data_IF_461331484141
#
_entry.id   IF_461331484141
#
_cell.length_a   1.000
_cell.length_b   1.000
_cell.length_c   1.000
_cell.angle_alpha   90.00
_cell.angle_beta   90.00
_cell.angle_gamma   90.00
#
_symmetry.space_group_name_H-M   'P 1'
#
loop_
_entity.id
_entity.type
_entity.pdbx_description
1 polymer ?
#
# COMPACT_ATOMS: atom_id res chain seq x y z
N UNK A 1 -41.00 17.98 8.71
CA UNK A 1 -40.48 17.62 7.24
C UNK A 1 -39.17 18.29 6.55
N UNK A 2 -38.27 17.56 6.20
CA UNK A 2 -37.11 17.65 5.86
C UNK A 2 -37.66 18.12 4.28
N UNK A 3 -36.12 19.44 4.01
CA UNK A 3 -36.01 19.91 2.56
C UNK A 3 -35.46 19.21 1.91
N UNK A 4 -35.16 18.91 0.28
CA UNK A 4 -34.12 18.21 -0.05
C UNK A 4 -33.03 18.93 -0.70
N UNK A 5 -31.90 17.90 -0.78
CA UNK A 5 -30.28 17.95 -1.29
C UNK A 5 -30.16 18.71 -2.68
N UNK A 6 -29.42 19.68 -2.14
CA UNK A 6 -28.97 20.62 -3.72
C UNK A 6 -27.58 19.43 -4.13
N UNK A 7 -27.72 19.45 -5.46
CA UNK A 7 -26.20 18.85 -6.17
C UNK A 7 -24.99 19.71 -5.81
N UNK A 8 -23.94 19.26 -5.55
CA UNK A 8 -22.43 19.53 -5.57
C UNK A 8 -21.81 19.64 -6.56
N UNK A 9 -20.91 19.98 -7.26
CA UNK A 9 -20.30 19.42 -8.59
C UNK A 9 -19.38 19.98 -7.96
N UNK A 10 -17.82 18.90 -8.09
CA UNK A 10 -16.25 19.43 -7.62
C UNK A 10 -16.19 20.62 -8.52
N UNK A 11 -15.17 21.15 -8.72
CA UNK A 11 -14.53 22.26 -8.66
C UNK A 11 -13.11 21.78 -9.91
N UNK A 12 -12.92 22.21 -10.96
CA UNK A 12 -11.51 21.37 -11.65
C UNK A 12 -10.23 21.96 -11.03
N UNK A 13 -9.58 20.62 -11.33
CA UNK A 13 -8.30 20.53 -10.83
C UNK A 13 -6.94 21.48 -11.14
N UNK A 14 -6.66 22.28 -10.09
CA UNK A 14 -5.65 23.54 -10.82
C UNK A 14 -4.01 22.69 -10.46
N UNK A 15 -3.56 22.94 -12.08
CA UNK A 15 -2.49 22.26 -11.96
C UNK A 15 -1.45 22.93 -11.19
N UNK A 16 -0.83 22.19 -10.24
CA UNK A 16 0.32 22.69 -9.14
C UNK A 16 1.22 22.01 -10.24
N UNK A 17 2.14 22.73 -10.88
CA UNK A 17 3.65 22.66 -10.99
C UNK A 17 4.60 21.70 -9.91
N UNK A 18 4.19 21.00 -9.66
CA UNK A 18 5.62 20.22 -8.78
C UNK A 18 6.68 20.35 -9.23
N UNK A 19 7.64 21.55 -8.80
CA UNK A 19 8.97 21.60 -8.62
C UNK A 19 10.20 20.44 -8.64
N UNK A 20 9.91 19.29 -8.83
CA UNK A 20 10.81 18.65 -8.41
C UNK A 20 12.04 18.02 -9.04
N UNK A 21 13.40 18.31 -8.68
CA UNK A 21 14.63 18.40 -9.46
C UNK A 21 14.72 17.19 -10.60
N UNK A 22 14.95 17.07 -11.47
CA UNK A 22 15.13 15.87 -12.24
C UNK A 22 15.98 14.89 -11.70
N UNK A 23 16.21 13.83 -11.96
CA UNK A 23 17.20 12.64 -11.53
C UNK A 23 18.34 13.33 -12.81
N UNK A 24 19.66 13.10 -12.27
CA UNK A 24 20.65 13.20 -13.48
C UNK A 24 21.00 12.50 -14.38
N UNK A 25 19.96 11.39 -14.40
CA UNK A 25 20.17 9.85 -15.09
C UNK A 25 19.35 9.64 -16.20
N UNK A 26 18.15 10.53 -16.37
CA UNK A 26 17.49 10.19 -17.60
C UNK A 26 17.33 11.48 -18.76
N UNK A 27 18.65 11.66 -19.11
CA UNK A 27 19.12 12.86 -20.36
C UNK A 27 19.90 12.17 -21.01
N UNK A 28 19.58 10.47 -21.91
CA UNK A 28 20.37 10.14 -22.69
C UNK A 28 19.33 9.27 -23.99
N UNK A 29 19.20 9.59 -25.09
CA UNK A 29 18.43 8.99 -26.57
C UNK A 29 17.25 9.24 -26.63
N UNK A 30 17.12 10.79 -27.22
CA UNK A 30 16.25 10.42 -28.56
C UNK A 30 16.08 8.70 -29.59
N UNK A 31 15.54 8.01 -30.12
CA UNK A 31 15.29 7.36 -31.19
C UNK A 31 16.35 6.13 -30.46
N UNK A 32 15.22 5.49 -29.78
CA UNK A 32 15.42 3.60 -29.42
C UNK A 32 14.52 3.35 -30.48
N UNK A 33 14.56 2.30 -31.52
CA UNK A 33 13.71 1.31 -32.37
C UNK A 33 12.56 0.19 -31.18
N UNK A 34 13.66 0.24 -30.13
CA UNK A 34 12.11 -0.41 -28.80
C UNK A 34 11.03 0.13 -28.83
N UNK A 35 10.22 -0.05 -29.40
CA UNK A 35 8.71 -0.05 -29.32
C UNK A 35 8.85 -0.57 -27.68
N UNK A 36 8.27 0.62 -26.37
CA UNK A 36 8.32 0.24 -25.32
C UNK A 36 7.60 -1.14 -25.03
N UNK A 37 8.17 -1.71 -25.25
CA UNK A 37 7.22 -3.27 -24.57
C UNK A 37 6.63 -3.24 -23.10
N UNK A 38 5.05 -2.89 -23.23
CA UNK A 38 4.71 -3.02 -22.13
C UNK A 38 4.92 -4.18 -20.80
N UNK A 39 5.19 -3.50 -19.73
CA UNK A 39 4.82 -4.11 -18.40
C UNK A 39 4.39 -6.10 -18.67
N UNK A 40 4.94 -7.18 -18.48
CA UNK A 40 4.54 -8.13 -19.08
C UNK A 40 3.09 -8.57 -18.49
N UNK A 41 2.57 -7.75 -17.43
CA UNK A 41 1.24 -7.61 -16.65
C UNK A 41 0.39 -7.07 -17.27
N UNK A 42 0.60 -5.51 -18.05
CA UNK A 42 -0.16 -4.75 -18.80
C UNK A 42 -0.43 -5.25 -20.35
N UNK A 43 0.55 -6.33 -20.48
CA UNK A 43 0.12 -7.12 -21.59
C UNK A 43 -0.75 -8.47 -21.53
N UNK A 44 -0.73 -8.87 -20.52
CA UNK A 44 -1.69 -9.66 -20.16
C UNK A 44 -3.11 -8.91 -19.92
N UNK A 45 -2.94 -8.05 -19.18
CA UNK A 45 -4.66 -7.39 -18.93
C UNK A 45 -5.28 -6.48 -20.24
N UNK A 46 -4.34 -6.20 -21.05
CA UNK A 46 -4.85 -5.97 -22.27
C UNK A 46 -5.65 -7.19 -23.24
N UNK A 47 -4.90 -8.50 -23.25
CA UNK A 47 -5.31 -9.39 -23.37
C UNK A 47 -6.81 -9.64 -22.86
N UNK A 48 -7.55 -9.60 -21.54
CA UNK A 48 -8.33 -9.86 -20.67
C UNK A 48 -8.92 -9.34 -21.15
N UNK A 49 -9.18 -7.90 -21.29
CA UNK A 49 -9.79 -7.08 -21.72
C UNK A 49 -10.26 -7.35 -23.13
N UNK A 50 -9.43 -7.72 -24.29
CA UNK A 50 -9.34 -8.16 -25.77
C UNK A 50 -10.90 -9.62 -25.80
N UNK A 51 -10.71 -10.31 -24.24
CA UNK A 51 -11.11 -11.91 -24.58
C UNK A 51 -12.43 -11.00 -23.53
N UNK A 52 -12.49 -10.03 -23.05
CA UNK A 52 -14.08 -10.05 -21.75
C UNK A 52 -14.53 -8.73 -23.41
N UNK A 53 -14.14 -7.90 -23.57
CA UNK A 53 -14.98 -7.69 -24.97
C UNK A 53 -15.37 -8.54 -25.83
N UNK A 54 -14.95 -9.63 -26.35
CA UNK A 54 -15.11 -10.68 -27.42
C UNK A 54 -16.23 -11.39 -26.60
N UNK A 55 -16.07 -11.64 -25.67
CA UNK A 55 -17.32 -12.77 -24.72
C UNK A 55 -18.66 -11.74 -24.51
N UNK A 56 -18.53 -10.32 -24.15
CA UNK A 56 -19.65 -9.65 -23.84
C UNK A 56 -20.01 -9.12 -25.33
N UNK A 57 -19.58 -9.34 -26.66
CA UNK A 57 -19.99 -8.87 -27.69
C UNK A 57 -20.89 -10.94 -28.41
N UNK A 58 -19.71 -11.74 -28.39
CA UNK A 58 -20.39 -13.00 -28.13
C UNK A 58 -22.07 -13.49 -27.05
N UNK A 59 -21.94 -12.61 -26.40
CA UNK A 59 -23.24 -12.83 -25.65
C UNK A 59 -24.77 -12.71 -26.03
N UNK A 60 -23.88 -10.75 -26.48
CA UNK A 60 -25.04 -10.16 -26.86
C UNK A 60 -25.80 -10.64 -28.59
N UNK A 61 -24.46 -10.89 -29.25
CA UNK A 61 -25.42 -12.12 -30.20
C UNK A 61 -25.90 -13.28 -30.29
N UNK A 62 -25.69 -14.05 -29.16
CA UNK A 62 -26.28 -15.09 -28.92
C UNK A 62 -27.38 -14.73 -28.07
N UNK A 63 -27.80 -13.54 -27.43
CA UNK A 63 -29.32 -13.24 -26.43
C UNK A 63 -29.60 -12.49 -27.87
N UNK A 64 -29.60 -11.92 -28.75
CA UNK A 64 -30.21 -11.67 -30.23
C UNK A 64 -30.68 -13.09 -30.96
N UNK A 65 -29.57 -14.05 -31.64
CA UNK A 65 -29.96 -15.18 -31.86
C UNK A 65 -31.33 -16.02 -31.13
N UNK A 66 -31.21 -16.14 -30.24
CA UNK A 66 -31.96 -16.87 -29.12
C UNK A 66 -33.31 -16.17 -29.34
N UNK A 67 -33.53 -14.77 -28.85
CA UNK A 67 -35.20 -14.05 -29.72
C UNK A 67 -35.43 -14.25 -30.43
N UNK A 68 -34.73 -14.35 -31.54
CA UNK A 68 -35.15 -14.72 -33.25
C UNK A 68 -35.67 -15.83 -33.35
N UNK A 69 -35.21 -16.79 -32.44
CA UNK A 69 -35.45 -18.44 -32.29
C UNK A 69 -37.05 -18.45 -31.82
N UNK A 70 -36.93 -18.53 -30.95
CA UNK A 70 -37.97 -18.01 -30.06
C UNK A 70 -39.35 -17.88 -31.00
N UNK A 71 -39.10 -16.64 -31.97
CA UNK A 71 -40.44 -15.92 -31.97
C UNK A 71 -40.78 -16.46 -33.62
N UNK A 72 -39.18 -17.14 -34.28
CA UNK A 72 -39.63 -18.43 -35.52
C UNK A 72 -40.54 -19.78 -35.07
N UNK A 73 -40.04 -19.59 -33.57
CA UNK A 73 -40.76 -21.31 -33.51
C UNK A 73 -41.96 -20.53 -32.88
N UNK A 74 -42.32 -20.10 -32.23
CA UNK A 74 -43.92 -19.08 -32.10
C UNK A 74 -44.38 -19.25 -33.67
N UNK A 75 -43.86 -18.89 -34.46
CA UNK A 75 -44.64 -18.60 -35.81
C UNK A 75 -44.81 -19.67 -36.63
N UNK A 76 -43.75 -20.79 -36.62
CA UNK A 76 -43.81 -22.03 -37.26
C UNK A 76 -44.82 -23.42 -36.35
N UNK A 77 -45.02 -22.46 -35.35
CA UNK A 77 -46.30 -23.72 -34.55
C UNK A 77 -47.67 -22.96 -34.87
N UNK A 78 -48.04 -21.70 -35.19
CA UNK A 78 -48.84 -20.98 -35.34
C UNK A 78 -49.19 -21.30 -36.97
N UNK A 79 -48.10 -21.54 -37.72
CA UNK A 79 -48.17 -21.93 -39.05
C UNK A 79 -48.73 -23.44 -39.56
N UNK A 80 -48.45 -24.65 -38.07
CA UNK A 80 -48.26 -25.87 -38.17
C UNK A 80 -49.81 -25.75 -37.71
N UNK A 81 -50.54 -24.65 -36.77
CA UNK A 81 -51.79 -25.45 -35.65
C UNK A 81 -53.16 -26.18 -36.92
N UNK A 82 -53.09 -25.36 -38.21
CA UNK A 82 -54.47 -25.69 -38.92
C UNK A 82 -54.04 -27.36 -39.77
N UNK A 83 -52.68 -27.38 -39.79
CA UNK A 83 -52.12 -28.97 -39.93
C UNK A 83 -52.55 -29.93 -38.84
N UNK A 84 -52.96 -29.63 -37.82
CA UNK A 84 -52.65 -30.56 -36.81
C UNK A 84 -54.04 -30.76 -35.57
N UNK A 85 -54.46 -31.93 -35.43
CA UNK A 85 -55.75 -32.50 -34.76
C UNK A 85 -54.77 -32.01 -33.46
N UNK A 86 -56.09 -31.70 -32.59
CA UNK A 86 -56.24 -31.59 -30.65
C UNK A 86 -54.68 -32.43 -30.19
N UNK A 87 -55.62 -33.28 -30.97
CA UNK A 87 -54.18 -34.69 -30.17
C UNK A 87 -52.84 -34.41 -30.98
N UNK A 88 -52.58 -33.88 -31.31
CA UNK A 88 -51.39 -33.93 -32.29
C UNK A 88 -51.13 -34.60 -33.61
N UNK A 89 -52.44 -35.02 -33.79
CA UNK A 89 -52.22 -35.68 -35.31
C UNK A 89 -52.22 -35.30 -36.52
N UNK A 90 -51.32 -35.70 -37.38
CA UNK A 90 -51.08 -34.98 -38.67
C UNK A 90 -52.44 -35.11 -39.99
N UNK A 91 -53.31 -33.54 -39.80
CA UNK A 91 -54.43 -33.71 -40.36
C UNK A 91 -54.52 -33.57 -41.90
N UNK A 92 -53.48 -32.80 -42.40
CA UNK A 92 -52.80 -33.03 -43.87
C UNK A 92 -51.76 -32.25 -44.14
N UNK A 93 -50.83 -32.42 -45.28
CA UNK A 93 -49.59 -32.54 -45.65
C UNK A 93 -49.38 -30.98 -45.30
N UNK A 94 -48.74 -30.70 -44.42
CA UNK A 94 -47.94 -28.71 -44.44
C UNK A 94 -47.37 -28.47 -45.82
N UNK A 95 -48.06 -27.18 -46.24
CA UNK A 95 -47.70 -26.78 -47.30
C UNK A 95 -45.68 -26.75 -47.75
N UNK A 96 -45.12 -26.50 -48.55
CA UNK A 96 -44.11 -26.78 -48.69
C UNK A 96 -42.87 -25.20 -48.30
N UNK A 97 -44.00 -24.26 -48.29
CA UNK A 97 -43.09 -23.36 -47.99
C UNK A 97 -43.01 -23.41 -46.27
N UNK A 98 -44.20 -23.62 -45.49
CA UNK A 98 -43.61 -24.61 -43.76
C UNK A 98 -42.87 -25.04 -43.90
N UNK A 99 -42.51 -26.39 -44.23
CA UNK A 99 -41.46 -27.29 -44.34
C UNK A 99 -40.36 -26.83 -44.52
N UNK A 100 -40.26 -25.60 -45.83
CA UNK A 100 -39.12 -25.00 -46.21
C UNK A 100 -38.60 -24.25 -44.80
N UNK A 101 -39.37 -23.33 -44.44
CA UNK A 101 -39.38 -22.70 -42.98
C UNK A 101 -38.87 -23.49 -41.75
N UNK A 102 -39.78 -24.91 -41.59
CA UNK A 102 -39.05 -25.39 -41.03
C UNK A 102 -37.31 -26.40 -40.59
N UNK A 103 -37.16 -26.59 -41.98
CA UNK A 103 -35.75 -26.90 -42.52
C UNK A 103 -34.70 -25.49 -41.98
N UNK A 104 -35.30 -24.44 -42.37
CA UNK A 104 -34.38 -22.95 -42.13
C UNK A 104 -34.31 -22.85 -40.69
N UNK A 105 -35.33 -23.39 -40.01
CA UNK A 105 -35.13 -23.48 -38.12
C UNK A 105 -34.35 -24.09 -37.53
N UNK A 106 -34.43 -25.21 -38.34
CA UNK A 106 -33.32 -26.62 -38.04
C UNK A 106 -31.75 -25.98 -38.29
N UNK A 107 -31.81 -25.46 -39.69
CA UNK A 107 -30.15 -25.22 -39.56
C UNK A 107 -29.76 -24.06 -39.00
N UNK A 108 -30.58 -23.06 -38.31
CA UNK A 108 -30.57 -22.01 -36.97
C UNK A 108 -30.37 -22.29 -35.68
N UNK A 109 -30.95 -23.61 -35.53
CA UNK A 109 -30.61 -24.17 -34.04
C UNK A 109 -29.29 -24.80 -34.21
N UNK A 110 -29.10 -25.14 -35.06
CA UNK A 110 -27.19 -26.14 -34.95
C UNK A 110 -26.39 -24.71 -35.19
N UNK A 111 -26.63 -23.99 -35.68
CA UNK A 111 -25.68 -22.38 -35.65
C UNK A 111 -25.82 -21.72 -34.39
N UNK A 112 -26.71 -21.99 -33.69
CA UNK A 112 -26.98 -21.83 -32.28
C UNK A 112 -25.90 -22.32 -31.41
N UNK A 113 -26.38 -24.09 -31.60
CA UNK A 113 -25.68 -24.47 -30.83
C UNK A 113 -23.89 -24.49 -31.19
N UNK A 114 -23.86 -24.28 -31.83
CA UNK A 114 -21.99 -23.97 -32.86
C UNK A 114 -22.09 -22.82 -31.89
N UNK A 115 -22.84 -21.59 -31.99
CA UNK A 115 -22.12 -20.24 -30.82
C UNK A 115 -22.08 -20.13 -29.60
N UNK A 116 -23.14 -21.23 -29.05
CA UNK A 116 -22.95 -21.54 -27.54
C UNK A 116 -21.75 -22.11 -27.70
N UNK A 117 -21.20 -23.70 -28.46
CA UNK A 117 -20.10 -24.08 -28.05
C UNK A 117 -18.08 -22.98 -28.74
N UNK A 118 -19.10 -22.11 -28.96
CA UNK A 118 -17.79 -20.90 -29.51
C UNK A 118 -17.64 -20.14 -28.28
N UNK A 119 -18.76 -19.46 -27.54
CA UNK A 119 -18.93 -18.50 -26.39
C UNK A 119 -18.45 -19.74 -24.99
N UNK A 120 -18.76 -20.89 -24.95
CA UNK A 120 -17.88 -21.34 -24.20
C UNK A 120 -16.44 -21.91 -24.01
N UNK A 121 -16.09 -21.49 -25.32
CA UNK A 121 -14.81 -21.97 -25.67
C UNK A 121 -13.73 -20.54 -24.58
N UNK A 122 -14.65 -19.25 -25.33
CA UNK A 122 -14.14 -17.71 -25.19
C UNK A 122 -13.77 -17.58 -23.69
N UNK A 123 -14.77 -18.55 -22.98
CA UNK A 123 -15.12 -18.17 -21.34
C UNK A 123 -14.02 -19.12 -20.44
N UNK A 124 -13.77 -20.05 -21.09
CA UNK A 124 -12.62 -20.83 -20.58
C UNK A 124 -11.12 -20.51 -20.98
N UNK A 125 -11.16 -20.12 -22.04
CA UNK A 125 -9.88 -18.81 -22.36
C UNK A 125 -9.93 -18.20 -21.89
N UNK A 126 -11.01 -16.94 -21.38
CA UNK A 126 -10.76 -16.08 -20.40
C UNK A 126 -10.38 -16.69 -18.63
N UNK A 127 -10.93 -17.31 -18.56
CA UNK A 127 -10.91 -17.95 -17.11
C UNK A 127 -9.31 -18.54 -16.80
N UNK A 128 -8.90 -19.13 -17.86
CA UNK A 128 -7.06 -19.65 -17.39
C UNK A 128 -6.67 -18.35 -18.00
N UNK A 129 -6.54 -17.45 -18.54
CA UNK A 129 -5.98 -16.22 -18.79
C UNK A 129 -5.98 -15.28 -17.77
N UNK A 130 -6.95 -15.69 -16.91
CA UNK A 130 -7.49 -14.56 -15.43
C UNK A 130 -6.34 -15.61 -14.16
N UNK A 131 -6.56 -16.66 -14.50
CA UNK A 131 -5.95 -17.85 -13.65
C UNK A 131 -4.90 -17.53 -13.73
N UNK A 132 -3.78 -18.10 -15.01
CA UNK A 132 -2.29 -17.21 -14.62
C UNK A 132 -2.10 -16.41 -14.49
N UNK A 133 -2.83 -15.38 -14.78
CA UNK A 133 -2.37 -13.38 -13.83
C UNK A 133 -2.10 -13.31 -12.41
N UNK A 134 -3.30 -13.98 -12.08
CA UNK A 134 -3.44 -14.08 -10.39
C UNK A 134 -2.30 -15.17 -9.78
N UNK A 135 -1.77 -16.15 -10.62
CA UNK A 135 -0.77 -17.00 -9.75
C UNK A 135 0.23 -16.27 -10.42
N UNK A 136 0.43 -15.72 -10.95
CA UNK A 136 1.88 -14.90 -11.36
C UNK A 136 1.91 -13.55 -10.37
N UNK A 137 0.96 -12.70 -10.41
CA UNK A 137 0.48 -11.56 -9.11
C UNK A 137 1.04 -11.62 -8.20
N UNK A 138 0.39 -13.13 -7.39
CA UNK A 138 0.65 -13.61 -6.01
C UNK A 138 2.33 -14.26 -5.93
N UNK A 139 2.38 -14.52 -6.85
CA UNK A 139 3.87 -14.95 -6.68
C UNK A 139 4.88 -13.81 -6.78
N UNK A 140 4.77 -12.82 -7.46
CA UNK A 140 5.38 -11.68 -7.78
C UNK A 140 5.55 -10.64 -6.24
N UNK A 141 3.83 -10.67 -5.53
CA UNK A 141 3.82 -9.83 -4.57
C UNK A 141 4.11 -10.50 -3.44
N UNK A 142 4.60 -11.86 -3.32
CA UNK A 142 5.14 -12.81 -2.37
C UNK A 142 6.82 -12.61 -2.70
N UNK A 143 7.60 -12.44 -3.64
CA UNK A 143 8.71 -11.62 -4.00
C UNK A 143 9.25 -10.69 -3.27
N UNK A 144 8.20 -9.92 -3.55
CA UNK A 144 8.36 -8.32 -3.29
C UNK A 144 8.32 -8.46 -1.55
N UNK A 145 7.28 -8.70 -1.08
CA UNK A 145 7.08 -9.18 0.63
C UNK A 145 8.28 -9.29 0.99
N UNK A 146 9.00 -10.65 0.31
CA UNK A 146 9.86 -11.33 0.98
C UNK A 146 11.39 -10.49 1.19
N UNK A 147 11.53 -9.61 0.21
CA UNK A 147 12.29 -8.99 -0.52
C UNK A 147 12.34 -7.71 1.15
N UNK A 148 11.20 -7.16 0.59
CA UNK A 148 10.90 -5.68 1.81
C UNK A 148 11.18 -6.11 3.50
N UNK A 149 10.53 -7.04 3.60
CA UNK A 149 10.76 -7.92 5.25
C UNK A 149 11.74 -8.18 5.60
N UNK A 150 12.91 -8.92 4.61
CA UNK A 150 14.27 -8.79 4.73
C UNK A 150 15.32 -7.86 5.40
N UNK A 151 14.87 -6.69 4.22
CA UNK A 151 15.44 -5.22 4.31
C UNK A 151 15.15 -5.07 5.73
N UNK A 152 13.36 -4.61 5.69
CA UNK A 152 13.22 -3.94 7.14
C UNK A 152 13.28 -5.20 8.33
N UNK A 153 13.59 -6.41 8.43
CA UNK A 153 14.93 -6.86 9.22
C UNK A 153 16.13 -6.59 9.50
N UNK A 154 16.68 -6.12 8.34
CA UNK A 154 18.41 -6.08 8.68
C UNK A 154 18.14 -4.66 9.04
N UNK A 155 17.54 -3.57 8.58
CA UNK A 155 17.45 -2.51 9.52
C UNK A 155 17.39 -2.62 11.03
N UNK A 156 16.13 -2.88 11.56
CA UNK A 156 15.84 -3.22 12.99
C UNK A 156 16.95 -4.04 13.37
N UNK A 157 17.87 -5.05 12.87
CA UNK A 157 18.99 -5.68 13.74
C UNK A 157 20.09 -4.40 13.81
N UNK A 158 20.27 -3.93 12.45
CA UNK A 158 21.42 -2.68 12.63
C UNK A 158 21.05 -1.57 14.13
N UNK A 159 19.73 -1.07 14.05
CA UNK A 159 19.14 -0.38 14.72
C UNK A 159 19.03 -1.05 16.45
N UNK A 160 18.76 -1.96 16.52
CA UNK A 160 19.76 -2.22 18.04
C UNK A 160 20.53 -3.02 18.34
N UNK A 161 21.92 -2.87 17.21
CA UNK A 161 23.15 -2.90 17.79
C UNK A 161 23.98 -1.26 18.19
N UNK A 162 23.14 -0.28 17.11
CA UNK A 162 23.17 0.88 17.19
C UNK A 162 23.01 1.52 18.83
N UNK A 163 21.61 0.84 19.25
CA UNK A 163 20.96 0.94 21.18
C UNK A 163 21.79 0.77 21.40
N UNK A 164 22.35 -1.05 21.46
CA UNK A 164 23.41 -1.37 22.46
C UNK A 164 24.81 -1.14 22.72
N UNK A 165 25.52 -0.29 21.65
CA UNK A 165 26.65 0.78 21.85
C UNK A 165 26.46 2.13 22.49
N UNK A 166 25.16 2.67 22.31
CA UNK A 166 24.79 3.97 23.20
C UNK A 166 24.12 3.63 24.09
N UNK A 167 23.79 2.19 24.57
CA UNK A 167 23.78 2.10 26.00
C UNK A 167 25.18 1.73 27.16
N UNK A 168 26.51 1.40 26.08
CA UNK A 168 27.60 1.06 26.96
C UNK A 168 27.90 2.49 27.16
N UNK A 169 27.88 3.26 26.14
CA UNK A 169 28.77 4.73 26.24
C UNK A 169 27.91 5.51 27.41
N UNK A 170 26.46 5.38 27.45
CA UNK A 170 25.75 6.23 28.48
C UNK A 170 26.24 5.48 30.09
N UNK A 171 26.24 3.89 29.98
CA UNK A 171 26.91 3.32 31.10
C UNK A 171 28.08 3.85 31.72
N UNK A 172 29.12 3.86 30.60
CA UNK A 172 30.28 4.66 30.78
C UNK A 172 30.39 6.12 31.80
N UNK A 173 29.58 7.31 30.39
CA UNK A 173 29.38 8.12 31.48
C UNK A 173 29.28 8.87 32.11
N UNK A 174 28.04 7.24 32.99
CA UNK A 174 27.62 7.47 34.45
C UNK A 174 28.35 7.67 35.63
N UNK A 175 29.12 5.99 35.20
CA UNK A 175 30.35 5.55 36.00
C UNK A 175 31.57 6.67 36.18
N UNK A 176 31.55 7.69 35.16
CA UNK A 176 32.57 8.88 35.33
C UNK A 176 32.27 10.09 35.85
N UNK A 177 31.15 10.15 35.79
CA UNK A 177 30.10 11.30 36.44
C UNK A 177 30.46 10.66 37.97
N UNK A 178 30.22 9.66 38.27
CA UNK A 178 29.89 9.11 39.55
C UNK A 178 31.44 9.06 40.58
N UNK A 179 32.14 8.50 40.08
CA UNK A 179 33.49 8.58 39.94
C UNK A 179 34.17 10.27 40.67
N UNK A 180 33.62 11.17 39.31
CA UNK A 180 33.94 12.19 39.34
C UNK A 180 33.46 13.24 40.69
N UNK A 181 32.43 12.79 40.65
CA UNK A 181 31.50 13.41 42.31
C UNK A 181 31.87 12.93 43.27
N UNK A 182 32.25 11.58 43.43
CA UNK A 182 33.18 10.88 44.63
C UNK A 182 34.24 11.87 44.97
N UNK A 183 35.26 11.79 43.74
CA UNK A 183 36.85 12.41 44.07
C UNK A 183 36.44 14.01 44.54
N UNK A 184 35.10 14.50 43.62
CA UNK A 184 35.36 15.85 44.03
C UNK A 184 34.54 16.16 45.54
N UNK A 185 34.07 14.89 46.20
CA UNK A 185 33.35 15.13 47.79
C UNK A 185 34.98 14.42 48.62
N UNK A 186 35.70 13.81 48.52
CA UNK A 186 37.12 13.58 48.78
C UNK A 186 37.84 14.31 49.04
N UNK A 187 37.83 15.39 47.62
CA UNK A 187 38.90 16.59 47.86
C UNK A 187 38.39 17.34 48.84
N UNK A 188 37.01 17.78 48.49
CA UNK A 188 35.92 18.59 49.07
C UNK A 188 36.70 18.78 50.87
N UNK A 189 36.54 16.85 51.22
CA UNK A 189 36.98 16.95 52.70
C UNK A 189 37.94 17.28 53.42
N UNK A 190 39.00 16.46 52.18
CA UNK A 190 40.64 16.79 52.30
C UNK A 190 40.71 18.76 52.75
N UNK A 191 40.16 19.18 51.90
CA UNK A 191 40.31 20.84 51.96
C UNK A 191 40.04 21.52 53.23
N UNK A 192 38.63 20.43 53.65
CA UNK A 192 37.90 20.96 54.83
C UNK A 192 38.31 20.21 56.35
N UNK A 193 39.22 18.89 56.14
CA UNK A 193 39.13 18.56 57.29
C UNK A 193 40.25 17.62 57.60
N UNK A 194 41.14 17.60 55.96
CA UNK A 194 42.59 17.16 56.15
C UNK A 194 43.48 18.19 56.18
N UNK A 195 44.98 17.65 56.92
CA UNK A 195 45.72 18.64 56.47
C UNK A 195 46.37 18.26 55.27
N UNK A 196 45.75 18.91 54.86
CA UNK A 196 47.00 18.94 53.37
C UNK A 196 48.14 18.18 53.12
N UNK A 197 49.40 19.06 54.31
CA UNK A 197 50.74 18.89 54.61
C UNK A 197 51.08 17.55 55.16
N UNK A 198 50.04 16.57 55.26
CA UNK A 198 50.34 15.96 56.31
C UNK A 198 51.10 14.14 54.94
N UNK A 199 51.10 14.67 53.61
CA UNK A 199 51.58 13.20 52.92
C UNK A 199 53.07 13.36 52.15
N UNK A 200 53.19 14.37 52.84
CA UNK A 200 55.04 14.71 52.84
C UNK A 200 55.46 15.42 53.79
N UNK A 201 56.02 14.83 54.92
CA UNK A 201 56.83 15.13 56.28
C UNK A 201 56.24 16.53 57.31
N UNK A 202 55.71 16.44 57.85
CA UNK A 202 55.67 17.92 58.30
C UNK A 202 54.50 17.33 59.66
N UNK A 203 54.58 16.93 60.55
CA UNK A 203 53.36 17.18 61.74
C UNK A 203 53.36 18.29 62.52
N UNK A 204 52.98 19.57 61.79
CA UNK A 204 52.94 20.46 63.21
C UNK A 204 51.69 20.64 63.86
N UNK A 205 51.07 20.28 64.91
CA UNK A 205 49.88 20.65 65.55
C UNK A 205 49.56 22.11 65.40
N UNK A 206 47.76 21.87 64.83
CA UNK A 206 47.57 23.32 64.54
C UNK A 206 46.30 23.18 64.53
N UNK A 207 45.67 23.59 65.23
CA UNK A 207 44.35 24.10 65.60
C UNK A 207 43.03 24.24 64.42
N UNK A 208 42.05 23.76 64.34
CA UNK A 208 41.34 23.89 63.24
C UNK A 208 40.52 25.45 63.01
N UNK A 209 41.15 25.80 62.01
CA UNK A 209 41.01 26.79 61.56
C UNK A 209 39.76 27.40 60.90
N UNK A 210 38.77 28.34 61.33
CA UNK A 210 37.40 28.44 60.93
C UNK A 210 37.30 28.66 59.84
N UNK A 211 36.61 27.84 58.69
CA UNK A 211 35.97 27.90 57.23
C UNK A 211 36.11 28.75 57.00
N UNK A 212 36.78 29.21 55.75
CA UNK A 212 36.67 30.35 55.25
C UNK A 212 35.38 30.73 54.53
N UNK A 213 34.94 31.13 54.42
CA UNK A 213 33.54 31.98 54.37
C UNK A 213 33.66 31.82 52.60
N UNK A 214 32.83 30.84 52.19
CA UNK A 214 32.70 31.26 50.52
C UNK A 214 31.94 31.89 50.01
N UNK A 215 32.76 32.58 49.20
CA UNK A 215 32.58 34.06 48.18
C UNK A 215 30.89 34.10 47.92
N UNK A 216 30.03 33.02 47.68
CA UNK A 216 28.72 33.22 48.15
C UNK A 216 28.01 33.84 49.30
N UNK A 217 28.83 33.44 50.43
CA UNK A 217 28.48 34.34 51.94
C UNK A 217 28.79 35.50 51.83
N UNK A 218 30.01 35.76 51.50
CA UNK A 218 30.31 37.28 50.78
C UNK A 218 29.20 37.94 50.67
N UNK A 219 28.85 37.74 49.32
CA UNK A 219 28.15 38.47 48.55
C UNK A 219 26.68 38.54 49.11
N UNK A 220 26.34 37.32 49.59
CA UNK A 220 24.95 37.31 50.46
C UNK A 220 24.92 38.40 51.17
N UNK A 221 25.97 38.14 52.30
CA UNK A 221 25.62 39.62 53.26
C UNK A 221 25.88 41.05 53.02
N UNK A 222 26.99 41.30 51.92
CA UNK A 222 26.77 42.45 51.10
C UNK A 222 25.34 42.93 50.33
N UNK A 223 24.56 42.26 49.99
CA UNK A 223 23.34 42.40 49.36
C UNK A 223 22.05 42.78 50.44
N UNK A 224 22.40 41.98 51.50
CA UNK A 224 21.65 42.54 52.77
C UNK A 224 21.84 43.20 53.27
N UNK A 225 23.10 44.00 53.68
CA UNK A 225 22.95 45.39 54.39
C UNK A 225 23.57 46.51 53.20
N UNK A 226 23.35 46.45 52.11
CA UNK A 226 23.32 47.56 51.09
C UNK A 226 21.55 47.90 50.69
N UNK A 227 20.50 46.82 50.44
CA UNK A 227 19.22 47.06 50.60
C UNK A 227 18.67 47.54 52.30
N UNK A 228 18.92 47.39 53.07
CA UNK A 228 18.56 48.37 54.26
C UNK A 228 18.70 50.12 54.28
N UNK A 229 19.97 50.21 53.59
CA UNK A 229 20.38 51.76 53.60
C UNK A 229 19.44 52.64 52.54
N UNK A 230 19.35 52.10 51.71
CA UNK A 230 18.02 52.77 50.59
C UNK A 230 16.73 52.68 50.87
N UNK A 231 15.83 52.11 52.36
CA UNK A 231 14.53 52.68 52.40
C UNK A 231 14.65 53.26 53.53
N UNK A 232 15.18 54.61 54.08
CA UNK A 232 15.41 55.20 55.28
C UNK A 232 15.49 56.85 54.57
#
# INVERSE_FOLDING_TARGET
>A
GPVPAAFISPPPAAATTSAYPLNPFTQQTASDPFAQQLPGWAAANHEIMQLTDLYQQQLAELNAAHSLLLEDQERLAALLAPYLSEDGKVLAPPDENVMLLKQGLDLRLIEFEEDCRRIQQTERRLQRKIEDCTVNYEANLFEAQEYAESRLLEQVRDQQRIIQLQQRELDELRFQRDLYADETKRLRHICRYGNWTLDGYGAGEGEPLPSPRTLHKALAKQKADGWMREIR
#
